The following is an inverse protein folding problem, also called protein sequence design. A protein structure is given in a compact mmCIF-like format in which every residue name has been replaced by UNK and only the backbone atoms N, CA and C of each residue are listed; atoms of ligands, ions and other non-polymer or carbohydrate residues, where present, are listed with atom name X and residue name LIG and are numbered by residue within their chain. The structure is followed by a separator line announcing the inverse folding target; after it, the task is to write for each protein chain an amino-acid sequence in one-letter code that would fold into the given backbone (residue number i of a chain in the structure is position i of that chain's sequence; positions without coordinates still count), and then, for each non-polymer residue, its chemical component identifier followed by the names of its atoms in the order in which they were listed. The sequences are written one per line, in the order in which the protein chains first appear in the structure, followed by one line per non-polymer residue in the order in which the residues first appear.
data_IF_116267077733
#
_entry.id   IF_116267077733
#
_cell.length_a   1.000
_cell.length_b   1.000
_cell.length_c   1.000
_cell.angle_alpha   90.00
_cell.angle_beta   90.00
_cell.angle_gamma   90.00
#
_symmetry.space_group_name_H-M   'P 1'
#
loop_
_entity.id
_entity.type
_entity.pdbx_description
1 polymer ?
#
# COMPACT_ATOMS: atom_id res chain seq x y z
N UNK A 1 28.90 0.48 16.38
CA UNK A 1 28.17 -0.10 15.80
C UNK A 1 26.96 0.37 15.29
N UNK A 2 26.44 1.80 14.70
CA UNK A 2 25.64 2.43 14.06
C UNK A 2 25.12 1.94 13.12
N UNK A 3 24.57 0.81 12.63
CA UNK A 3 23.56 0.92 11.41
C UNK A 3 22.11 1.63 11.30
N UNK A 4 22.08 2.59 10.78
CA UNK A 4 20.84 3.25 10.95
C UNK A 4 19.58 2.25 10.36
N UNK A 5 19.61 0.91 9.76
CA UNK A 5 18.38 0.14 9.65
C UNK A 5 17.74 -0.79 11.34
N UNK A 6 18.60 0.28 12.45
CA UNK A 6 18.41 -0.46 13.57
C UNK A 6 17.72 0.40 14.62
N UNK A 7 17.65 1.88 13.88
CA UNK A 7 16.77 2.84 14.78
C UNK A 7 15.46 3.28 13.82
N UNK A 8 14.73 2.13 13.58
CA UNK A 8 13.66 2.37 12.70
C UNK A 8 12.32 2.91 13.74
N UNK A 9 12.46 2.23 15.22
CA UNK A 9 11.41 2.99 16.15
C UNK A 9 11.90 3.90 17.22
N UNK A 10 10.92 4.15 17.78
CA UNK A 10 11.13 5.23 18.99
C UNK A 10 11.98 4.92 20.14
N UNK A 11 13.08 4.84 20.72
CA UNK A 11 13.76 4.62 21.89
C UNK A 11 12.25 4.37 23.09
N UNK A 12 11.61 5.38 22.91
CA UNK A 12 10.46 6.14 23.74
C UNK A 12 9.46 5.57 24.14
N UNK A 13 8.70 5.10 22.34
CA UNK A 13 6.98 4.63 22.25
C UNK A 13 7.03 3.85 21.58
N UNK A 14 8.57 3.42 21.09
CA UNK A 14 7.98 2.03 19.73
C UNK A 14 7.62 2.46 18.91
N UNK A 15 6.95 3.56 18.47
CA UNK A 15 6.80 4.01 17.06
C UNK A 15 7.50 4.23 16.37
N UNK A 16 7.15 3.77 14.52
CA UNK A 16 8.29 3.77 13.74
C UNK A 16 8.21 5.72 13.40
N UNK A 17 9.87 5.79 13.57
CA UNK A 17 10.60 6.48 13.01
C UNK A 17 10.48 7.09 11.39
N UNK A 18 10.67 6.29 10.62
CA UNK A 18 10.58 6.21 9.31
C UNK A 18 9.61 6.48 9.18
N UNK A 19 8.74 7.85 9.17
CA UNK A 19 7.73 8.18 8.41
C UNK A 19 8.13 8.79 7.38
N UNK A 20 7.49 8.92 6.09
CA UNK A 20 8.09 9.72 5.03
C UNK A 20 7.86 11.01 4.68
N UNK A 21 8.83 11.81 4.64
CA UNK A 21 8.69 13.02 4.49
C UNK A 21 7.52 13.74 4.08
N UNK A 22 6.81 15.28 4.07
CA UNK A 22 5.88 15.62 3.91
C UNK A 22 5.17 15.35 2.30
N UNK A 23 6.48 15.26 1.53
CA UNK A 23 6.30 15.64 -0.39
C UNK A 23 5.69 14.19 -0.28
N UNK A 24 6.35 13.15 -0.01
CA UNK A 24 6.12 11.48 -0.34
C UNK A 24 4.85 11.19 0.68
N UNK A 25 4.04 12.18 1.77
CA UNK A 25 2.59 11.82 2.20
C UNK A 25 1.80 12.51 1.42
N UNK A 26 2.17 13.41 0.97
CA UNK A 26 1.25 14.18 -0.56
C UNK A 26 1.03 13.43 -1.59
N UNK A 27 2.07 12.56 -2.31
CA UNK A 27 1.90 11.81 -3.51
C UNK A 27 1.27 10.58 -3.09
N UNK A 28 1.35 10.29 -2.10
CA UNK A 28 0.99 9.14 -1.84
C UNK A 28 -0.40 9.30 -1.19
N UNK A 29 -1.08 10.41 -0.38
CA UNK A 29 -2.43 10.61 -0.39
C UNK A 29 -3.79 11.22 -2.10
N UNK A 30 -2.24 11.71 -2.73
CA UNK A 30 -2.80 12.32 -4.06
C UNK A 30 -3.23 11.08 -5.06
N UNK A 31 -2.43 9.94 -4.79
CA UNK A 31 -2.57 8.57 -5.69
C UNK A 31 -3.56 8.15 -5.06
N UNK A 32 -4.21 8.22 -3.67
CA UNK A 32 -4.68 7.00 -3.00
C UNK A 32 -6.12 7.80 -2.96
N UNK A 33 -6.81 8.63 -3.03
CA UNK A 33 -7.60 9.64 -3.24
C UNK A 33 -8.58 9.13 -4.67
N UNK A 34 -9.46 8.58 -3.57
CA UNK A 34 -11.06 8.70 -4.65
C UNK A 34 -11.52 10.41 -5.21
N UNK A 35 -12.05 10.24 -6.82
CA UNK A 35 -12.84 10.59 -7.55
C UNK A 35 -13.76 10.54 -8.49
N UNK A 36 -15.00 11.12 -8.17
CA UNK A 36 -16.18 10.95 -8.83
C UNK A 36 -15.75 11.39 -10.02
N UNK A 37 -16.73 10.92 -11.14
CA UNK A 37 -16.70 10.85 -12.95
C UNK A 37 -15.62 10.80 -13.12
N UNK A 38 -14.40 10.29 -12.71
CA UNK A 38 -12.86 10.06 -13.51
C UNK A 38 -13.21 8.70 -14.57
N UNK A 39 -11.80 9.55 -15.60
CA UNK A 39 -11.92 8.03 -17.00
C UNK A 39 -11.56 6.54 -16.21
N UNK A 40 -12.36 5.79 -16.15
CA UNK A 40 -12.45 4.30 -16.34
C UNK A 40 -12.96 3.97 -14.84
N UNK A 41 -13.76 5.05 -14.29
CA UNK A 41 -14.64 4.85 -12.97
C UNK A 41 -15.50 3.44 -13.70
N UNK A 42 -16.00 2.65 -12.95
CA UNK A 42 -16.50 1.28 -12.99
C UNK A 42 -16.18 0.05 -13.51
N UNK A 43 -14.81 0.21 -14.09
CA UNK A 43 -13.91 -1.04 -14.99
C UNK A 43 -13.94 -1.70 -14.20
N UNK A 44 -13.58 -3.24 -14.47
CA UNK A 44 -13.47 -3.98 -13.97
C UNK A 44 -11.97 -4.57 -14.19
N UNK A 45 -11.50 -5.16 -13.59
CA UNK A 45 -9.81 -5.81 -13.99
C UNK A 45 -9.77 -7.08 -13.42
N UNK A 46 -9.21 -8.12 -13.95
CA UNK A 46 -8.59 -9.20 -14.11
C UNK A 46 -7.32 -9.09 -12.90
N UNK A 47 -6.75 -8.71 -12.97
CA UNK A 47 -5.29 -8.48 -12.21
C UNK A 47 -4.49 -6.67 -12.54
N UNK A 48 -3.55 -6.61 -11.20
CA UNK A 48 -2.89 -5.34 -11.50
C UNK A 48 -2.16 -4.68 -12.49
N UNK A 49 -1.57 -5.97 -13.28
CA UNK A 49 -0.90 -5.97 -14.46
C UNK A 49 -2.12 -5.81 -15.14
N UNK A 50 -3.18 -5.95 -15.50
CA UNK A 50 -4.00 -5.25 -16.56
C UNK A 50 -4.33 -3.23 -16.27
N UNK A 51 -4.60 -3.24 -14.85
CA UNK A 51 -4.46 -1.84 -14.73
C UNK A 51 -3.20 -1.00 -14.75
N UNK A 52 -2.30 -1.51 -14.64
CA UNK A 52 -1.11 -0.57 -14.95
C UNK A 52 -1.09 -0.58 -16.49
N UNK A 53 -1.43 -1.39 -17.25
CA UNK A 53 -1.15 -1.44 -18.71
C UNK A 53 -2.84 -0.02 -18.75
N UNK A 54 -3.94 -0.26 -18.38
CA UNK A 54 -5.13 0.91 -18.69
C UNK A 54 -4.36 2.09 -18.53
N UNK A 55 -3.71 2.21 -17.06
CA UNK A 55 -3.14 3.52 -16.48
C UNK A 55 -2.01 3.59 -17.53
N UNK A 56 -0.88 3.16 -17.91
CA UNK A 56 -0.35 3.84 -18.99
C UNK A 56 -0.26 4.01 -20.24
N UNK A 57 -1.66 3.34 -21.05
CA UNK A 57 -2.34 3.74 -21.97
C UNK A 57 -3.10 5.27 -21.67
N UNK A 58 -3.00 5.79 -20.69
CA UNK A 58 -4.19 7.15 -20.70
C UNK A 58 -5.45 6.44 -20.56
N UNK A 59 -6.38 5.02 -20.37
CA UNK A 59 -7.39 5.01 -20.32
C UNK A 59 -8.03 4.88 -18.90
N UNK A 60 -7.35 5.21 -17.71
CA UNK A 60 -8.00 5.02 -16.44
C UNK A 60 -7.09 6.45 -16.14
N UNK A 61 -7.72 7.02 -14.97
CA UNK A 61 -7.15 7.59 -14.32
C UNK A 61 -6.28 7.12 -12.36
N UNK A 62 -5.68 7.31 -11.71
CA UNK A 62 -5.55 6.93 -11.09
C UNK A 62 -6.51 7.41 -9.35
N UNK A 63 -6.98 8.23 -9.67
CA UNK A 63 -8.62 8.30 -8.40
C UNK A 63 -9.67 7.54 -9.01
N UNK A 64 -9.46 6.89 -10.07
CA UNK A 64 -11.04 6.25 -11.03
C UNK A 64 -11.09 5.14 -9.43
N UNK A 65 -12.58 5.42 -9.57
CA UNK A 65 -13.26 3.51 -8.60
C UNK A 65 -12.97 2.79 -9.76
N UNK A 66 -12.47 1.55 -9.50
CA UNK A 66 -12.76 0.15 -9.54
C UNK A 66 -12.67 -0.86 -9.31
N UNK A 67 -12.98 -1.89 -9.79
CA UNK A 67 -12.89 -2.88 -9.37
C UNK A 67 -11.82 -4.34 -9.87
N UNK A 68 -11.00 -4.54 -9.22
CA UNK A 68 -9.80 -5.75 -9.55
C UNK A 68 -9.83 -6.72 -8.74
N UNK A 69 -9.23 -7.84 -9.18
CA UNK A 69 -8.86 -9.09 -8.10
C UNK A 69 -7.53 -9.17 -8.03
N UNK A 70 -7.32 -9.12 -6.68
CA UNK A 70 -6.01 -8.90 -5.58
C UNK A 70 -5.75 -10.52 -5.16
N UNK A 71 -4.49 -10.47 -5.13
CA UNK A 71 -4.23 -12.05 -3.88
C UNK A 71 -4.15 -11.00 -3.03
N UNK A 72 -4.60 -11.60 -1.56
CA UNK A 72 -4.49 -11.14 -0.26
C UNK A 72 -4.08 -11.95 0.31
N UNK A 73 -2.70 -11.72 1.12
CA UNK A 73 -1.77 -12.62 1.96
C UNK A 73 -2.37 -12.35 3.28
N UNK A 74 -2.91 -13.12 4.28
CA UNK A 74 -3.49 -13.36 5.22
C UNK A 74 -2.67 -14.22 6.01
N UNK A 75 -1.48 -13.91 6.84
CA UNK A 75 -1.25 -14.82 8.06
C UNK A 75 -2.37 -15.43 8.86
N UNK A 76 -2.77 -16.89 8.86
CA UNK A 76 -3.46 -17.50 9.70
C UNK A 76 -2.74 -17.79 11.12
N UNK A 77 -3.50 -18.01 12.05
CA UNK A 77 -3.28 -18.23 13.44
C UNK A 77 -2.12 -19.05 13.42
N UNK A 78 -2.08 -20.03 12.60
CA UNK A 78 -1.07 -20.81 12.81
C UNK A 78 0.38 -20.66 12.03
N UNK A 79 0.50 -19.30 11.35
CA UNK A 79 1.54 -18.37 11.03
C UNK A 79 1.27 -18.85 9.19
N UNK A 80 0.80 -19.67 9.01
CA UNK A 80 1.11 -19.72 7.67
C UNK A 80 0.22 -18.82 6.69
N UNK A 81 1.19 -18.50 5.41
CA UNK A 81 0.22 -17.71 4.78
C UNK A 81 -0.70 -18.41 3.52
N UNK A 82 -2.03 -17.68 4.00
CA UNK A 82 -2.94 -17.72 3.06
C UNK A 82 -2.90 -17.23 1.92
N UNK A 83 -2.80 -17.32 0.57
CA UNK A 83 -3.24 -16.61 -0.77
C UNK A 83 -4.41 -16.85 -0.98
N UNK A 84 -5.56 -15.72 -1.26
CA UNK A 84 -6.66 -15.91 -1.03
C UNK A 84 -6.72 -14.79 -2.39
N UNK A 85 -7.46 -15.02 -3.55
CA UNK A 85 -7.67 -14.02 -4.85
C UNK A 85 -9.56 -13.77 -4.19
N UNK A 86 -9.61 -12.30 -3.94
CA UNK A 86 -10.58 -11.35 -3.86
C UNK A 86 -10.71 -10.58 -4.86
N UNK A 87 -11.92 -10.23 -5.02
CA UNK A 87 -12.84 -8.98 -6.02
C UNK A 87 -12.87 -7.97 -5.25
N UNK A 88 -12.04 -7.06 -5.37
CA UNK A 88 -11.86 -6.17 -4.30
C UNK A 88 -12.50 -4.26 -4.90
N UNK A 89 -13.46 -3.86 -4.05
CA UNK A 89 -13.45 -2.55 -4.57
C UNK A 89 -12.35 -1.49 -4.28
N UNK A 90 -11.95 -0.51 -5.43
CA UNK A 90 -10.57 0.29 -4.81
C UNK A 90 -10.21 1.49 -5.84
N UNK A 91 -9.78 2.55 -5.92
CA UNK A 91 -9.37 3.30 -7.02
C UNK A 91 -7.94 2.23 -7.47
N UNK A 92 -7.81 2.99 -9.17
CA UNK A 92 -6.43 2.37 -9.64
C UNK A 92 -5.09 2.60 -9.09
N UNK A 93 -4.89 3.81 -8.55
CA UNK A 93 -3.90 4.34 -7.20
C UNK A 93 -3.27 3.47 -6.23
N UNK A 94 -4.67 2.92 -5.48
CA UNK A 94 -4.61 1.79 -4.64
C UNK A 94 -3.97 0.57 -4.85
N UNK A 95 -4.85 0.21 -6.07
CA UNK A 95 -4.40 -1.04 -7.05
C UNK A 95 -3.16 -1.06 -7.36
N UNK A 96 -2.66 -0.15 -7.74
CA UNK A 96 -1.55 0.31 -8.05
C UNK A 96 -0.02 -0.02 -7.22
N UNK A 97 -0.43 0.55 -5.84
CA UNK A 97 0.24 0.74 -4.62
C UNK A 97 0.02 -1.12 -3.74
N UNK A 98 -0.92 -1.88 -4.20
CA UNK A 98 -0.57 -3.38 -3.72
C UNK A 98 0.58 -4.29 -4.48
N UNK A 99 1.27 -3.42 -5.05
CA UNK A 99 2.26 -4.22 -6.04
C UNK A 99 3.56 -4.18 -4.48
N UNK A 100 3.42 -2.89 -4.03
CA UNK A 100 4.99 -3.18 -2.99
C UNK A 100 4.64 -2.96 -1.60
N UNK A 101 2.98 -3.86 -1.71
CA UNK A 101 2.55 -4.46 0.22
C UNK A 101 3.20 -5.54 0.26
N UNK A 102 3.85 -5.77 1.31
CA UNK A 102 4.61 -6.49 2.09
C UNK A 102 3.92 -8.30 1.82
N UNK A 103 4.21 -9.19 1.73
CA UNK A 103 3.23 -10.78 1.86
C UNK A 103 2.71 -10.77 3.54
N UNK A 104 1.82 -10.59 4.28
CA UNK A 104 1.17 -10.63 5.56
C UNK A 104 0.49 -9.58 5.98
N UNK A 105 0.52 -8.20 5.11
CA UNK A 105 0.03 -7.38 5.40
C UNK A 105 -1.67 -7.68 4.56
N UNK A 106 -2.45 -7.26 5.01
CA UNK A 106 -3.92 -7.65 4.51
C UNK A 106 -4.13 -5.81 3.31
N UNK A 107 -4.58 -6.43 2.09
CA UNK A 107 -4.91 -5.02 1.53
C UNK A 107 -5.97 -3.88 1.76
N UNK A 108 -6.74 -4.37 3.04
CA UNK A 108 -7.82 -3.44 3.52
C UNK A 108 -6.61 -2.11 3.99
N UNK A 109 -5.46 -2.54 4.49
CA UNK A 109 -4.10 -1.60 5.37
C UNK A 109 -4.33 -0.35 4.13
N UNK A 110 -4.41 -0.19 3.04
CA UNK A 110 -4.28 0.63 1.82
C UNK A 110 -5.01 1.03 1.15
N UNK A 111 -6.36 0.26 1.23
CA UNK A 111 -7.30 0.24 0.46
C UNK A 111 -8.31 1.54 1.18
N UNK A 112 -7.51 3.05 1.82
CA UNK A 112 -8.23 4.21 1.95
C UNK A 112 -7.06 4.98 1.49
N UNK A 113 -7.61 6.17 2.23
CA UNK A 113 -6.71 7.24 1.93
C UNK A 113 -5.62 8.02 2.52
N UNK A 114 -4.22 7.71 2.08
CA UNK A 114 -2.91 7.39 2.39
C UNK A 114 -2.43 8.84 3.05
N UNK A 115 -3.24 9.56 4.09
CA UNK A 115 -2.49 10.48 5.18
C UNK A 115 -1.49 10.16 6.18
N UNK A 116 -0.46 10.92 6.60
CA UNK A 116 0.31 10.88 7.39
C UNK A 116 0.14 9.41 8.49
N UNK A 117 -0.81 9.77 8.80
CA UNK A 117 -1.35 9.15 10.31
C UNK A 117 -1.54 7.75 9.45
N UNK A 118 -2.21 7.25 8.29
CA UNK A 118 -2.34 6.16 8.34
C UNK A 118 -1.09 5.54 7.29
N UNK A 119 -0.59 6.38 6.93
CA UNK A 119 0.98 5.63 6.66
C UNK A 119 1.47 4.81 7.93
N UNK A 120 1.81 6.18 8.74
CA UNK A 120 2.35 5.68 10.42
C UNK A 120 1.39 4.10 10.52
N UNK A 121 0.23 3.88 10.46
CA UNK A 121 -0.28 2.94 11.10
C UNK A 121 0.14 1.52 10.19
N UNK A 122 0.37 1.62 8.84
CA UNK A 122 0.47 0.78 7.90
C UNK A 122 1.68 0.39 8.22
N UNK A 123 3.05 1.15 8.34
CA UNK A 123 3.84 0.88 8.83
C UNK A 123 4.33 0.19 10.07
N UNK A 124 3.77 0.93 11.46
CA UNK A 124 3.65 -0.10 12.34
C UNK A 124 2.63 -1.38 12.03
N UNK A 125 2.14 -1.65 11.51
CA UNK A 125 1.22 -2.77 11.27
C UNK A 125 2.29 -3.89 10.50
N UNK A 126 3.34 -3.40 9.88
CA UNK A 126 3.71 -4.22 8.77
C UNK A 126 5.18 -4.97 9.65
N UNK A 127 5.51 -3.98 10.75
CA UNK A 127 7.04 -4.45 11.90
C UNK A 127 6.13 -5.45 12.62
N UNK A 128 5.19 -5.31 13.00
CA UNK A 128 4.92 -5.75 14.30
C UNK A 128 4.50 -7.61 13.64
N UNK A 129 3.61 -7.41 11.83
CA UNK A 129 3.09 -8.82 11.60
C UNK A 129 4.67 -9.38 10.84
N UNK A 130 5.00 -8.57 9.93
CA UNK A 130 6.01 -8.78 9.04
C UNK A 130 8.15 -9.03 9.68
N UNK A 131 8.07 -8.02 10.36
CA UNK A 131 9.20 -7.62 11.16
C UNK A 131 9.92 -6.44 10.42
N UNK A 132 11.15 -6.09 10.73
CA UNK A 132 11.91 -5.16 10.64
C UNK A 132 12.44 -4.90 8.74
N UNK A 133 13.18 -6.25 8.53
CA UNK A 133 13.55 -6.66 7.27
C UNK A 133 12.81 -5.85 6.22
N UNK A 134 11.17 -6.54 6.54
CA UNK A 134 10.48 -6.06 5.25
C UNK A 134 9.60 -4.70 5.35
N UNK A 135 10.13 -4.23 6.75
CA UNK A 135 9.25 -2.92 7.10
C UNK A 135 9.97 -1.62 6.24
N UNK A 136 11.59 -2.18 6.56
CA UNK A 136 12.75 -0.96 5.62
C UNK A 136 12.27 -1.29 4.14
N UNK A 137 11.86 -2.10 3.47
CA UNK A 137 11.86 -2.34 2.57
C UNK A 137 10.72 -1.93 1.84
N UNK A 138 9.59 -1.57 2.11
CA UNK A 138 8.38 -1.61 2.15
C UNK A 138 8.13 -0.14 2.28
N UNK A 139 8.99 0.96 3.87
CA UNK A 139 9.31 1.61 3.82
C UNK A 139 10.10 2.63 2.96
N UNK A 140 11.28 2.22 2.09
CA UNK A 140 11.63 2.76 0.84
C UNK A 140 10.88 2.73 -0.64
N UNK A 141 10.38 1.62 -0.55
CA UNK A 141 9.54 1.17 -1.93
C UNK A 141 8.23 2.53 -1.84
N UNK A 142 7.60 3.01 -0.62
CA UNK A 142 6.91 4.10 -0.06
C UNK A 142 7.26 5.45 -0.48
N UNK A 143 8.72 5.55 -0.39
CA UNK A 143 9.40 6.69 -0.75
C UNK A 143 9.74 6.75 -2.45
N UNK A 144 9.73 5.87 -2.77
CA UNK A 144 10.08 5.66 -4.59
C UNK A 144 9.08 6.21 -5.00
N UNK A 145 7.42 5.89 -4.48
CA UNK A 145 6.27 5.60 -4.91
C UNK A 145 5.81 7.06 -4.81
N UNK A 146 5.14 7.80 -3.83
CA UNK A 146 5.18 8.76 -3.42
C UNK A 146 5.94 10.29 -3.56
#
# INVERSE_FOLDING_TARGET
LMMSTNNILSPASGEPIVVPTQDVVLGLYWMTRERVGTSGEGMIFADVAEVERAYRNGMVELQARIKVRLSDCVIDNDGERDHRYRLMETTVGRALLSQILPAGLPFEMINRDLTKKSVGAVLNACYRRVGLKETVIFADQLMYTG
#
